data_IF_093474740098
#
_entry.id   IF_093474740098
#
_cell.length_a   1.000
_cell.length_b   1.000
_cell.length_c   1.000
_cell.angle_alpha   90.00
_cell.angle_beta   90.00
_cell.angle_gamma   90.00
#
_symmetry.space_group_name_H-M   'P 1'
#
loop_
_entity.id
_entity.type
_entity.pdbx_description
1 polymer ?
#
# COMPACT_ATOMS: atom_id res chain seq x y z
N UNK A 1 -24.82 23.51 5.56
CA UNK A 1 -23.95 24.45 4.76
C UNK A 1 -22.43 23.99 5.29
N UNK A 2 -22.70 22.48 4.66
CA UNK A 2 -20.64 21.89 5.56
C UNK A 2 -19.67 22.37 4.78
N UNK A 3 -19.00 22.93 5.31
CA UNK A 3 -17.35 23.94 4.44
C UNK A 3 -16.64 22.44 4.07
N UNK A 4 -16.05 22.86 2.70
CA UNK A 4 -15.63 22.29 1.71
C UNK A 4 -13.78 21.83 2.17
N UNK A 5 -13.73 21.59 3.29
CA UNK A 5 -12.43 21.65 3.88
C UNK A 5 -12.32 20.01 3.76
N UNK A 6 -12.57 18.85 3.80
CA UNK A 6 -12.31 17.87 3.61
C UNK A 6 -12.14 17.19 2.47
N UNK A 7 -11.92 17.96 0.94
CA UNK A 7 -11.29 17.89 -0.11
C UNK A 7 -9.62 18.44 -0.03
N UNK A 8 -9.31 19.49 0.23
CA UNK A 8 -8.40 19.86 0.23
C UNK A 8 -7.57 19.19 1.59
N UNK A 9 -8.03 18.73 2.26
CA UNK A 9 -6.70 18.14 3.09
C UNK A 9 -6.61 16.32 2.90
N UNK A 10 -7.50 16.20 1.54
CA UNK A 10 -7.29 14.64 0.91
C UNK A 10 -5.88 15.33 -0.43
N UNK A 11 -6.00 16.39 -0.78
CA UNK A 11 -5.53 17.24 -1.62
C UNK A 11 -3.91 17.40 -1.03
N UNK A 12 -3.81 17.35 0.22
CA UNK A 12 -2.31 17.40 1.39
C UNK A 12 -1.52 16.46 1.08
N UNK A 13 -2.40 15.59 1.48
CA UNK A 13 -2.16 13.99 1.94
C UNK A 13 -1.01 13.38 0.50
N UNK A 14 -2.12 13.70 -0.67
CA UNK A 14 -1.83 13.52 -2.04
C UNK A 14 -0.44 14.17 -2.44
N UNK A 15 -0.35 15.45 -2.10
CA UNK A 15 0.76 17.08 -2.18
C UNK A 15 1.72 16.47 -1.62
N UNK A 16 2.44 15.30 -0.45
CA UNK A 16 2.73 14.94 0.35
C UNK A 16 3.92 14.07 -0.10
N UNK A 17 3.99 13.52 -1.13
CA UNK A 17 4.88 12.99 -1.36
C UNK A 17 4.73 12.49 -2.97
N UNK A 18 3.44 12.82 -3.80
CA UNK A 18 3.55 12.80 -5.36
C UNK A 18 4.66 13.86 -6.11
N UNK A 19 4.65 14.52 -5.46
CA UNK A 19 6.25 15.79 -5.82
C UNK A 19 7.12 15.09 -6.53
N UNK A 20 7.24 14.21 -4.93
CA UNK A 20 8.79 13.47 -5.69
C UNK A 20 8.72 11.55 -5.50
N UNK A 21 7.86 11.62 -6.02
CA UNK A 21 7.42 9.84 -6.22
C UNK A 21 9.12 9.64 -7.35
N UNK A 22 8.94 10.69 -8.91
CA UNK A 22 9.44 10.06 -9.89
C UNK A 22 10.65 9.76 -9.27
N UNK A 23 11.55 11.04 -8.51
CA UNK A 23 13.28 10.68 -8.27
C UNK A 23 12.77 9.79 -7.07
N UNK A 24 12.13 9.58 -6.42
CA UNK A 24 12.16 8.20 -4.89
C UNK A 24 12.32 7.10 -5.78
N UNK A 25 11.53 6.81 -7.07
CA UNK A 25 11.25 5.64 -7.99
C UNK A 25 12.78 5.21 -8.30
N UNK A 26 13.36 6.35 -9.28
CA UNK A 26 14.67 6.20 -9.45
C UNK A 26 15.48 6.11 -8.75
N UNK A 27 15.67 6.19 -7.57
CA UNK A 27 16.35 6.35 -6.33
C UNK A 27 16.17 5.08 -5.47
N UNK A 28 14.99 4.13 -5.82
CA UNK A 28 14.35 2.88 -5.45
C UNK A 28 14.91 1.97 -6.28
N UNK A 29 14.98 1.91 -7.83
CA UNK A 29 15.68 1.33 -8.98
C UNK A 29 17.09 1.40 -8.90
N UNK A 30 17.67 2.45 -8.58
CA UNK A 30 19.32 2.68 -8.55
C UNK A 30 19.98 1.91 -7.02
N UNK A 31 19.20 1.76 -6.03
CA UNK A 31 19.33 1.09 -5.19
C UNK A 31 20.16 2.29 -3.68
N UNK A 32 19.61 3.55 -4.61
CA UNK A 32 20.45 4.45 -3.26
C UNK A 32 18.76 5.61 -2.75
N UNK A 33 17.80 4.62 -2.37
CA UNK A 33 16.84 5.14 -1.79
C UNK A 33 16.88 5.09 -0.31
N UNK A 34 17.05 6.71 0.01
CA UNK A 34 16.63 6.67 1.77
C UNK A 34 15.76 6.28 2.73
N UNK A 35 16.38 5.81 3.67
CA UNK A 35 15.01 5.90 4.96
C UNK A 35 13.77 7.00 4.80
N UNK A 36 13.79 8.20 4.53
CA UNK A 36 12.99 9.39 4.61
C UNK A 36 12.46 9.52 3.33
N UNK A 37 12.89 8.96 2.31
CA UNK A 37 12.05 8.56 0.98
C UNK A 37 11.29 7.68 0.73
N UNK A 38 12.02 5.89 1.54
CA UNK A 38 10.78 5.16 1.38
C UNK A 38 9.56 5.22 2.49
N UNK A 39 9.76 5.39 3.83
CA UNK A 39 8.51 5.76 4.40
C UNK A 39 7.44 7.20 4.22
N UNK A 40 8.42 7.61 3.61
CA UNK A 40 7.65 9.42 2.94
C UNK A 40 6.71 9.31 1.59
N UNK A 41 7.75 8.79 0.96
CA UNK A 41 7.14 8.43 -0.63
C UNK A 41 6.80 7.37 -1.19
N UNK A 42 7.84 6.17 -0.78
CA UNK A 42 7.21 4.97 -1.33
C UNK A 42 6.40 3.99 -0.73
N UNK A 43 6.01 4.15 0.63
CA UNK A 43 5.03 3.40 0.96
C UNK A 43 3.67 3.91 0.70
N UNK A 44 4.00 4.87 0.64
CA UNK A 44 2.53 6.16 0.48
C UNK A 44 1.93 5.65 -0.76
N UNK A 45 2.65 5.69 -1.69
CA UNK A 45 2.54 5.46 -3.30
C UNK A 45 2.09 3.89 -3.41
N UNK A 46 2.92 3.23 -2.95
CA UNK A 46 1.82 1.91 -2.87
C UNK A 46 0.64 1.26 -2.13
N UNK A 47 0.95 2.12 -1.05
CA UNK A 47 -0.62 2.27 -0.53
C UNK A 47 -2.17 2.88 -0.71
N UNK A 48 -1.40 3.63 -1.55
CA UNK A 48 -2.38 4.70 -2.42
C UNK A 48 -2.94 3.90 -3.39
N UNK A 49 -2.21 3.30 -4.21
CA UNK A 49 -2.54 2.12 -5.43
C UNK A 49 -3.89 2.15 -4.90
N UNK A 50 -4.12 0.89 -3.66
CA UNK A 50 -4.88 0.64 -3.11
C UNK A 50 -6.59 1.25 -3.38
N UNK A 51 -6.20 2.76 -2.92
CA UNK A 51 -7.50 3.61 -2.67
C UNK A 51 -7.76 3.95 -3.96
N UNK A 52 -6.62 4.14 -4.84
CA UNK A 52 -7.19 5.19 -5.79
C UNK A 52 -7.89 4.63 -7.03
N UNK A 53 -7.68 2.69 -7.10
CA UNK A 53 -8.64 2.40 -8.34
C UNK A 53 -10.01 2.61 -8.13
N UNK A 54 -10.11 2.52 -9.95
CA UNK A 54 -11.54 2.95 -10.34
C UNK A 54 -12.98 2.07 -9.78
N UNK A 55 -12.53 0.88 -8.96
CA UNK A 55 -13.31 0.17 -8.22
C UNK A 55 -13.72 0.36 -6.96
N UNK A 56 -12.80 0.98 -6.62
CA UNK A 56 -12.42 1.65 -4.61
C UNK A 56 -14.29 1.69 -4.67
N UNK A 57 -14.90 2.65 -5.22
CA UNK A 57 -15.99 3.09 -4.58
C UNK A 57 -17.14 1.87 -4.44
N UNK A 58 -17.27 0.72 -5.58
CA UNK A 58 -17.48 -0.41 -5.46
C UNK A 58 -17.16 -1.27 -4.10
N UNK A 59 -15.91 -1.75 -4.03
CA UNK A 59 -15.20 -2.06 -2.98
C UNK A 59 -16.09 -1.64 -1.90
N UNK A 60 -16.04 -0.54 -1.58
CA UNK A 60 -16.50 0.38 -0.15
C UNK A 60 -18.02 -0.38 0.18
N UNK A 61 -18.88 0.25 -1.02
CA UNK A 61 -19.92 -0.17 -0.48
C UNK A 61 -20.54 -1.63 -0.54
N UNK A 62 -19.44 -2.24 -1.13
CA UNK A 62 -20.13 -4.00 -1.04
C UNK A 62 -19.32 -3.99 0.43
N UNK A 63 -18.09 -3.41 0.72
CA UNK A 63 -17.46 -4.12 2.56
C UNK A 63 -19.08 -3.72 3.46
N UNK A 64 -19.42 -1.95 3.70
CA UNK A 64 -20.74 -1.80 3.87
C UNK A 64 -22.03 -2.89 4.28
N UNK A 65 -22.06 -3.45 2.62
CA UNK A 65 -23.77 -4.31 2.65
C UNK A 65 -23.34 -5.33 3.24
N UNK A 66 -22.15 -5.92 3.42
CA UNK A 66 -21.79 -7.19 4.20
C UNK A 66 -22.02 -6.89 5.80
N UNK A 67 -21.40 -5.72 6.29
CA UNK A 67 -21.05 -5.45 7.09
C UNK A 67 -22.29 -5.29 8.36
N UNK A 68 -23.37 -4.22 8.09
CA UNK A 68 -24.54 -3.53 8.22
C UNK A 68 -25.94 -4.55 8.14
N UNK A 69 -25.78 -4.83 7.10
CA UNK A 69 -27.42 -5.53 6.81
C UNK A 69 -28.70 -4.90 6.39
N UNK A 70 -27.77 -3.93 5.44
CA UNK A 70 -28.75 -2.74 5.53
C UNK A 70 -29.02 -2.61 3.64
N UNK A 71 -30.08 -2.35 3.28
CA UNK A 71 -30.55 -1.72 1.59
C UNK A 71 -29.14 -0.95 1.42
N UNK A 72 -28.38 -2.04 0.04
CA UNK A 72 -27.42 -0.78 -0.77
C UNK A 72 -26.99 0.42 -0.93
N UNK A 73 -28.98 0.72 -1.51
CA UNK A 73 -29.23 2.22 -2.31
C UNK A 73 -29.36 3.10 -0.92
N UNK A 74 -29.73 2.83 0.22
CA UNK A 74 -29.65 4.11 0.76
C UNK A 74 -28.60 4.91 2.12
N UNK A 75 -28.06 3.59 1.81
CA UNK A 75 -26.45 3.47 2.58
C UNK A 75 -25.33 4.27 1.40
N UNK A 76 -25.16 3.36 0.21
CA UNK A 76 -24.55 4.25 -0.76
C UNK A 76 -24.90 5.52 -1.15
N UNK A 77 -25.68 6.29 -1.07
CA UNK A 77 -25.82 7.80 -0.72
C UNK A 77 -24.97 8.46 0.35
N UNK A 78 -25.29 7.98 1.26
CA UNK A 78 -24.38 8.16 2.92
C UNK A 78 -23.20 8.32 2.44
N UNK A 79 -22.50 7.02 2.18
CA UNK A 79 -21.42 6.56 2.10
C UNK A 79 -20.43 7.58 0.85
N UNK A 80 -21.26 7.35 -0.45
CA UNK A 80 -20.79 7.89 -1.52
C UNK A 80 -20.62 9.15 -1.45
N UNK A 81 -21.35 10.04 -0.75
CA UNK A 81 -20.98 11.46 -0.89
C UNK A 81 -19.23 11.79 -0.99
N UNK A 82 -19.14 12.71 -2.08
CA UNK A 82 -17.48 13.29 -2.40
C UNK A 82 -16.43 13.40 -0.56
N UNK A 83 -17.02 13.77 -0.09
CA UNK A 83 -16.19 13.81 1.54
C UNK A 83 -16.12 13.06 1.93
N UNK A 84 -16.78 11.97 2.12
CA UNK A 84 -16.98 10.67 2.77
C UNK A 84 -15.98 9.62 1.99
N UNK A 85 -16.20 9.78 0.87
CA UNK A 85 -15.42 9.07 0.04
C UNK A 85 -13.57 9.24 0.06
N UNK A 86 -13.43 10.50 0.00
CA UNK A 86 -12.10 11.19 0.46
C UNK A 86 -11.53 10.63 1.05
N UNK A 87 -12.28 10.71 2.44
CA UNK A 87 -11.55 10.67 3.97
C UNK A 87 -11.46 9.00 4.11
N UNK A 88 -12.48 8.59 3.14
CA UNK A 88 -12.18 6.48 3.69
C UNK A 88 -10.95 6.42 2.68
N UNK A 89 -10.64 6.95 1.61
CA UNK A 89 -9.53 6.35 0.89
C UNK A 89 -7.87 7.21 1.68
N UNK A 90 -8.07 8.00 2.47
CA UNK A 90 -7.06 8.48 3.18
C UNK A 90 -6.79 7.16 4.49
N UNK A 91 -7.69 6.51 4.86
CA UNK A 91 -7.60 5.71 5.81
C UNK A 91 -7.47 4.39 5.89
N UNK A 92 -7.98 3.98 4.19
CA UNK A 92 -7.36 3.13 2.93
C UNK A 92 -5.62 2.82 3.27
N UNK A 93 -5.48 4.30 2.57
CA UNK A 93 -4.21 4.35 2.83
C UNK A 93 -3.37 3.72 3.86
N UNK A 94 -3.50 4.84 4.64
CA UNK A 94 -2.84 4.44 6.61
C UNK A 94 -3.14 2.94 6.81
N UNK A 95 -3.67 2.34 6.58
CA UNK A 95 -4.34 0.60 6.67
C UNK A 95 -3.13 -0.01 5.61
N UNK A 96 -3.24 0.37 4.29
CA UNK A 96 -2.36 -0.48 3.45
C UNK A 96 -0.99 0.15 3.60
N UNK A 97 -0.39 1.09 3.80
CA UNK A 97 1.13 1.48 4.36
C UNK A 97 1.66 0.80 5.36
N UNK A 98 0.97 0.33 6.25
CA UNK A 98 1.25 -0.45 7.69
C UNK A 98 1.29 -1.87 7.08
N UNK A 99 0.12 -2.37 6.25
CA UNK A 99 0.65 -3.51 5.57
C UNK A 99 1.72 -3.89 4.51
N UNK A 100 2.45 -2.63 3.70
CA UNK A 100 3.54 -2.61 3.08
C UNK A 100 4.83 -2.84 3.76
N UNK A 101 4.63 -2.30 5.09
CA UNK A 101 5.85 -2.41 5.79
C UNK A 101 6.14 -3.72 6.20
N UNK A 102 4.71 -4.12 6.54
CA UNK A 102 5.03 -5.93 7.04
C UNK A 102 5.36 -6.75 5.89
N UNK A 103 6.12 -6.09 4.61
CA UNK A 103 6.39 -7.29 3.39
C UNK A 103 7.59 -6.72 3.34
N UNK A 104 8.07 -7.62 2.68
CA UNK A 104 9.11 -7.49 2.36
C UNK A 104 9.26 -6.92 0.85
N UNK A 105 10.23 -6.14 0.79
CA UNK A 105 10.33 -5.22 -0.82
C UNK A 105 11.80 -5.75 -1.56
N UNK A 106 10.74 -6.44 -2.64
CA UNK A 106 12.18 -7.14 -3.59
C UNK A 106 12.00 -6.00 -5.41
N UNK A 107 12.78 -5.36 -5.18
CA UNK A 107 12.88 -4.41 -7.00
C UNK A 107 13.68 -5.36 -7.81
N UNK A 108 12.92 -5.88 -9.18
CA UNK A 108 13.12 -7.05 -10.14
C UNK A 108 13.24 -6.38 -11.23
N UNK A 109 14.50 -6.46 -11.66
CA UNK A 109 14.79 -6.08 -13.22
C UNK A 109 14.63 -7.21 -14.32
N UNK A 110 13.39 -6.74 -14.75
CA UNK A 110 13.78 -7.46 -16.36
C UNK A 110 14.39 -7.44 -17.33
N UNK A 111 13.97 -8.32 -18.59
CA UNK A 111 14.96 -7.76 -19.80
C UNK A 111 14.09 -7.17 -20.74
N UNK A 112 13.22 -7.52 -21.21
CA UNK A 112 12.06 -6.71 -21.78
C UNK A 112 10.92 -5.80 -21.07
N UNK A 113 10.21 -4.82 -22.37
CA UNK A 113 9.37 -3.95 -21.63
C UNK A 113 8.21 -4.41 -20.96
N UNK A 114 7.72 -3.40 -19.60
CA UNK A 114 7.16 -4.50 -19.15
C UNK A 114 5.28 -3.34 -19.70
N UNK A 115 4.30 -4.10 -19.15
CA UNK A 115 3.05 -3.65 -19.24
C UNK A 115 3.05 -2.86 -17.60
N UNK A 116 1.75 -1.77 -17.65
CA UNK A 116 1.44 -1.05 -16.24
C UNK A 116 -0.44 -1.63 -16.62
N UNK A 117 -0.56 -2.70 -15.07
CA UNK A 117 -2.40 -2.59 -15.69
C UNK A 117 -3.06 -1.11 -15.14
N UNK A 118 -4.56 -0.85 -15.61
CA UNK A 118 -4.80 0.49 -15.28
C UNK A 118 -4.98 0.63 -14.14
N UNK A 119 -5.14 -0.51 -13.23
CA UNK A 119 -5.08 -0.19 -11.74
C UNK A 119 -3.97 0.09 -11.20
N UNK A 120 -2.52 -0.16 -11.75
CA UNK A 120 -1.32 -0.08 -11.09
C UNK A 120 -0.63 -1.37 -10.38
N UNK A 121 -1.20 -2.48 -9.88
CA UNK A 121 -0.79 -3.50 -9.20
C UNK A 121 -1.26 -4.80 -9.83
N UNK A 122 -0.42 -5.73 -9.56
CA UNK A 122 -0.98 -7.54 -9.95
C UNK A 122 -0.82 -8.05 -8.90
N UNK A 123 -1.85 -9.37 -9.02
CA UNK A 123 -1.70 -10.58 -7.73
C UNK A 123 -1.00 -11.27 -8.49
N UNK A 124 -0.06 -11.95 -7.58
CA UNK A 124 0.47 -13.45 -7.90
C UNK A 124 0.95 -14.52 -6.72
N UNK A 125 0.19 -15.46 -6.97
CA UNK A 125 0.47 -16.50 -5.68
C UNK A 125 1.95 -16.88 -5.70
N UNK A 126 2.89 -17.05 -4.73
CA UNK A 126 3.93 -17.43 -4.05
C UNK A 126 4.16 -18.80 -4.95
N UNK A 127 4.82 -19.29 -5.43
CA UNK A 127 4.67 -20.60 -5.96
C UNK A 127 5.24 -21.97 -4.38
N UNK A 128 6.08 -21.65 -3.53
CA UNK A 128 6.56 -21.88 -2.58
C UNK A 128 5.73 -21.43 -1.45
N UNK A 129 4.67 -20.75 -1.31
CA UNK A 129 3.81 -20.32 -0.28
C UNK A 129 1.94 -19.84 -0.51
N UNK A 130 1.50 -21.32 -1.00
CA UNK A 130 0.40 -20.90 -1.90
C UNK A 130 -0.86 -20.42 -1.03
N UNK A 131 -0.78 -20.38 0.09
CA UNK A 131 -1.65 -19.50 0.92
C UNK A 131 -1.14 -17.97 1.01
N UNK A 132 0.00 -17.57 -0.21
CA UNK A 132 0.24 -16.39 0.12
C UNK A 132 0.52 -15.53 -0.94
N UNK A 133 0.05 -14.25 -1.32
CA UNK A 133 -0.34 -13.46 -2.43
C UNK A 133 0.82 -12.20 -2.24
N UNK A 134 1.42 -12.19 -3.00
CA UNK A 134 2.44 -10.82 -3.51
C UNK A 134 2.11 -10.13 -4.24
N UNK A 135 2.00 -9.06 -3.55
CA UNK A 135 1.86 -7.84 -5.06
C UNK A 135 2.94 -7.11 -5.87
N UNK A 136 2.21 -6.99 -6.70
CA UNK A 136 3.34 -6.79 -7.98
C UNK A 136 3.24 -4.89 -8.62
N UNK A 137 4.05 -4.64 -8.68
CA UNK A 137 4.21 -2.99 -9.25
C UNK A 137 4.65 -2.68 -10.18
N UNK A 138 4.37 -2.14 -11.59
CA UNK A 138 5.17 -1.96 -12.38
C UNK A 138 5.80 -0.60 -12.10
N UNK A 139 6.88 -0.38 -11.97
CA UNK A 139 7.50 0.95 -11.07
C UNK A 139 8.28 1.40 -12.37
N UNK A 140 8.78 0.77 -13.72
CA UNK A 140 9.62 1.53 -14.58
C UNK A 140 9.29 0.86 -15.78
N UNK A 141 9.56 0.65 -16.81
CA UNK A 141 9.97 0.19 -18.18
C UNK A 141 9.97 -1.33 -18.06
N UNK A 142 11.21 -1.51 -17.25
CA UNK A 142 11.95 -3.10 -17.01
C UNK A 142 11.99 -3.16 -15.05
N UNK A 143 11.31 -2.78 -14.56
CA UNK A 143 11.49 -2.93 -13.24
C UNK A 143 10.07 -2.94 -12.53
N UNK A 144 9.95 -3.95 -11.67
CA UNK A 144 8.86 -4.69 -11.00
C UNK A 144 9.19 -4.64 -9.53
N UNK A 145 8.42 -3.69 -8.78
CA UNK A 145 8.33 -4.19 -7.17
C UNK A 145 7.45 -4.67 -6.68
N UNK A 146 8.13 -5.51 -6.00
CA UNK A 146 7.34 -6.94 -5.59
C UNK A 146 7.27 -7.36 -4.06
N UNK A 147 5.67 -7.14 -3.33
CA UNK A 147 5.82 -7.05 -1.75
C UNK A 147 5.17 -8.44 -1.34
N UNK A 148 6.16 -8.77 -0.99
CA UNK A 148 5.90 -10.02 -0.56
C UNK A 148 5.74 -10.40 1.11
N UNK A 149 4.53 -10.36 1.34
CA UNK A 149 4.08 -10.75 2.58
C UNK A 149 5.03 -11.64 3.39
N UNK A 150 5.68 -10.84 4.96
CA UNK A 150 6.89 -11.64 5.47
C UNK A 150 5.96 -11.11 7.16
N UNK A 151 5.73 -12.56 7.89
CA UNK A 151 5.26 -12.14 9.22
C UNK A 151 6.19 -11.69 10.53
N UNK A 152 7.09 -11.65 9.92
CA UNK A 152 8.54 -11.05 11.11
C UNK A 152 9.42 -10.48 9.87
N UNK A 153 10.22 -9.57 10.55
CA UNK A 153 11.41 -8.80 10.01
C UNK A 153 11.85 -7.70 9.57
N UNK A 154 13.19 -7.76 9.32
CA UNK A 154 13.64 -5.76 9.63
C UNK A 154 13.42 -5.08 8.42
N UNK A 155 12.62 -3.94 8.66
CA UNK A 155 12.28 -3.11 7.75
C UNK A 155 13.04 -1.58 7.65
N UNK A 156 13.81 -1.81 8.76
CA UNK A 156 15.78 -0.89 8.94
C UNK A 156 16.51 -1.27 9.24
N UNK A 157 17.49 -1.12 8.31
CA UNK A 157 18.66 -1.34 8.94
C UNK A 157 19.31 -0.32 9.63
N UNK A 158 20.21 -0.05 10.55
CA UNK A 158 21.33 0.56 11.51
C UNK A 158 22.64 0.86 10.63
N UNK A 159 22.97 1.70 10.11
CA UNK A 159 24.00 1.82 9.26
C UNK A 159 24.79 2.89 9.79
N UNK A 160 25.86 3.06 9.30
CA UNK A 160 26.91 4.22 10.22
C UNK A 160 26.44 5.69 9.60
N UNK A 161 25.59 5.75 8.18
CA UNK A 161 25.39 6.81 7.98
C UNK A 161 23.38 6.87 8.19
N UNK A 162 23.24 6.31 9.11
CA UNK A 162 21.39 6.38 9.49
C UNK A 162 20.82 5.18 9.59
N UNK A 163 19.83 5.28 9.10
CA UNK A 163 18.84 4.55 8.62
C UNK A 163 18.89 3.92 7.26
N UNK A 164 18.50 2.93 6.77
CA UNK A 164 18.81 2.26 5.36
C UNK A 164 17.60 1.27 5.43
N UNK A 165 16.58 1.25 4.71
CA UNK A 165 15.63 0.67 4.23
C UNK A 165 16.11 -1.02 3.85
N UNK A 166 15.27 -2.06 4.16
CA UNK A 166 15.58 -3.15 3.88
C UNK A 166 15.21 -3.98 2.66
N UNK A 167 15.42 -3.68 1.38
CA UNK A 167 15.47 -3.65 0.26
C UNK A 167 16.32 -4.62 -0.52
N UNK A 168 15.44 -6.11 -1.28
CA UNK A 168 16.28 -6.82 -2.00
C UNK A 168 16.35 -6.13 -3.52
N UNK A 169 16.98 -7.34 -3.90
CA UNK A 169 16.93 -6.60 -5.49
C UNK A 169 17.61 -8.12 -6.36
N UNK A 170 17.09 -8.10 -7.24
CA UNK A 170 16.94 -9.79 -8.40
C UNK A 170 16.71 -8.61 -9.71
N UNK A 171 17.05 -9.98 -9.95
CA UNK A 171 17.06 -10.06 -11.59
C UNK A 171 16.03 -11.19 -11.88
N UNK A 172 15.26 -10.99 -12.87
CA UNK A 172 14.32 -12.01 -13.31
C UNK A 172 14.58 -12.39 -14.45
N UNK A 173 14.97 -14.11 -15.08
CA UNK A 173 14.82 -14.34 -16.01
C UNK A 173 13.87 -15.04 -16.55
N UNK A 174 12.74 -14.49 -16.25
CA UNK A 174 11.40 -14.86 -16.72
C UNK A 174 11.20 -14.11 -18.17
N UNK A 175 10.54 -14.79 -19.05
CA UNK A 175 10.13 -14.34 -20.43
C UNK A 175 8.97 -13.10 -20.40
N UNK A 176 9.44 -11.89 -20.56
CA UNK A 176 8.68 -10.65 -20.23
C UNK A 176 7.15 -11.06 -21.07
N UNK A 177 6.67 -11.81 -21.75
CA UNK A 177 5.83 -12.54 -22.44
C UNK A 177 4.68 -12.60 -21.07
N UNK A 178 5.00 -13.72 -20.26
CA UNK A 178 4.63 -14.48 -19.69
C UNK A 178 4.35 -13.51 -17.96
N UNK A 179 5.51 -12.41 -17.95
CA UNK A 179 4.85 -11.57 -16.47
C UNK A 179 4.01 -10.33 -17.00
N UNK A 180 3.78 -9.86 -18.58
CA UNK A 180 3.22 -9.10 -19.33
C UNK A 180 1.74 -9.74 -19.27
N UNK A 181 1.47 -11.21 -19.33
CA UNK A 181 0.14 -11.27 -19.28
C UNK A 181 -0.06 -11.54 -17.62
N UNK A 182 0.68 -11.94 -17.10
CA UNK A 182 0.10 -12.13 -15.74
C UNK A 182 -0.17 -10.29 -14.97
N UNK A 183 1.17 -9.63 -15.30
CA UNK A 183 0.31 -8.16 -15.22
C UNK A 183 -0.95 -7.72 -15.58
N UNK A 184 -0.97 -8.51 -16.86
CA UNK A 184 -2.79 -8.07 -17.18
C UNK A 184 -3.71 -8.26 -16.61
N UNK A 185 -3.67 -9.79 -15.83
CA UNK A 185 -4.56 -10.02 -15.30
C UNK A 185 -5.54 -9.40 -14.22
N UNK A 186 -5.34 -8.75 -13.43
CA UNK A 186 -5.59 -8.00 -12.91
C UNK A 186 -6.02 -6.14 -13.37
N UNK A 187 -5.69 -6.32 -14.73
CA UNK A 187 -6.46 -4.90 -15.50
C UNK A 187 -7.83 -4.80 -15.49
N UNK A 188 -8.12 -4.29 -15.52
CA UNK A 188 -10.16 -4.08 -15.44
C UNK A 188 -10.25 -3.83 -17.17
N UNK A 189 -9.83 -2.17 -17.48
CA UNK A 189 -10.16 -2.10 -18.92
C UNK A 189 -9.00 -2.25 -19.98
N UNK A 190 -7.58 -1.81 -19.08
CA UNK A 190 -6.98 -1.50 -20.68
C UNK A 190 -5.23 -1.66 -19.19
N UNK A 191 -4.33 -2.00 -20.71
CA UNK A 191 -3.03 -1.90 -20.15
C UNK A 191 -2.42 -0.81 -21.05
N UNK A 192 -0.77 -0.33 -20.28
CA UNK A 192 -0.58 1.05 -21.03
C UNK A 192 1.12 0.61 -20.89
N UNK A 193 1.99 0.39 -22.14
CA UNK A 193 3.08 -0.29 -22.40
C UNK A 193 3.23 0.54 -23.78
N UNK A 194 4.74 -0.26 -24.27
CA UNK A 194 5.33 -0.20 -25.30
C UNK A 194 4.23 -1.03 -26.57
N UNK A 195 4.29 -0.68 -27.89
CA UNK A 195 3.84 -1.75 -28.87
C UNK A 195 4.24 -3.05 -28.21
N UNK A 196 5.32 -3.69 -28.57
CA UNK A 196 5.74 -4.45 -28.09
C UNK A 196 5.38 -5.31 -27.33
N UNK A 197 5.20 -4.23 -25.64
CA UNK A 197 4.78 -5.45 -25.02
C UNK A 197 2.97 -5.21 -24.59
N UNK A 198 2.61 -4.56 -25.43
CA UNK A 198 0.99 -4.63 -25.27
C UNK A 198 0.50 -5.86 -26.66
N UNK A 199 1.31 -5.89 -27.42
CA UNK A 199 1.14 -6.92 -28.24
C UNK A 199 1.26 -8.66 -27.59
N UNK A 200 1.99 -8.89 -26.31
CA UNK A 200 2.00 -9.89 -25.92
C UNK A 200 0.76 -10.43 -24.89
N UNK A 201 0.02 -9.13 -25.08
CA UNK A 201 -1.18 -9.53 -23.60
C UNK A 201 -2.29 -9.67 -24.74
N UNK A 202 -3.44 -10.59 -24.71
CA UNK A 202 -4.48 -11.01 -25.43
C UNK A 202 -5.72 -9.96 -24.15
N UNK A 203 -6.94 -10.21 -25.05
CA UNK A 203 -8.04 -9.58 -24.59
C UNK A 203 -8.51 -10.64 -23.70
N UNK A 204 -8.42 -11.51 -23.44
CA UNK A 204 -8.60 -12.47 -22.27
C UNK A 204 -7.72 -13.01 -21.31
N UNK A 205 -6.61 -11.96 -21.77
CA UNK A 205 -5.84 -11.43 -19.96
C UNK A 205 -6.23 -10.72 -19.13
N UNK A 206 -7.29 -10.08 -19.56
CA UNK A 206 -7.60 -9.03 -19.01
C UNK A 206 -9.04 -9.20 -18.33
N UNK A 207 -9.51 -8.46 -17.31
CA UNK A 207 -10.54 -8.56 -16.32
C UNK A 207 -10.84 -9.95 -15.76
N UNK A 208 -9.51 -10.76 -15.38
CA UNK A 208 -9.51 -11.76 -14.85
C UNK A 208 -10.06 -11.90 -13.25
N UNK A 209 -9.76 -11.25 -12.72
CA UNK A 209 -10.92 -10.96 -11.30
C UNK A 209 -11.81 -10.02 -11.43
N UNK A 210 -12.63 -10.26 -10.57
CA UNK A 210 -13.61 -9.22 -10.31
C UNK A 210 -13.32 -8.14 -8.93
N UNK A 211 -13.78 -6.50 -9.22
CA UNK A 211 -14.23 -5.66 -7.90
C UNK A 211 -14.09 -6.52 -6.70
N UNK A 212 -14.98 -7.44 -6.69
CA UNK A 212 -15.40 -8.24 -5.03
C UNK A 212 -14.08 -9.20 -5.02
N UNK A 213 -13.79 -9.99 -5.66
CA UNK A 213 -12.48 -11.17 -5.77
C UNK A 213 -11.33 -9.97 -5.50
N UNK A 214 -11.04 -8.93 -5.79
CA UNK A 214 -9.87 -8.04 -5.50
C UNK A 214 -10.24 -7.41 -3.87
N UNK A 215 -11.21 -7.26 -3.50
CA UNK A 215 -11.78 -6.88 -2.85
C UNK A 215 -11.20 -7.72 -1.30
N UNK A 216 -11.46 -8.89 -1.44
CA UNK A 216 -11.55 -10.06 -0.50
C UNK A 216 -10.15 -10.37 -0.69
N UNK A 217 -9.21 -10.46 -1.92
CA UNK A 217 -7.77 -10.44 -1.43
C UNK A 217 -7.46 -9.26 -0.88
N UNK A 218 -7.65 -8.61 -1.33
CA UNK A 218 -6.90 -7.34 -0.53
C UNK A 218 -7.42 -6.66 1.17
N UNK A 219 -8.38 -7.54 1.52
CA UNK A 219 -9.44 -7.73 2.88
C UNK A 219 -7.86 -8.48 3.72
N UNK A 220 -7.27 -9.37 3.50
CA UNK A 220 -6.48 -10.50 4.07
C UNK A 220 -5.55 -10.40 3.61
N UNK A 221 -5.08 -9.52 2.44
CA UNK A 221 -3.57 -8.97 2.41
C UNK A 221 -3.03 -8.41 3.53
N UNK A 222 -1.74 -8.12 3.88
CA UNK A 222 -0.46 -9.55 3.49
C UNK A 222 -0.80 -10.52 4.69
N UNK A 223 -1.32 -10.68 5.66
CA UNK A 223 -1.75 -11.63 6.55
C UNK A 223 -3.27 -11.91 7.16
N UNK A 224 -3.96 -12.24 7.58
CA UNK A 224 -5.02 -12.44 8.20
C UNK A 224 -4.83 -11.62 9.64
N UNK A 225 -4.20 -10.73 9.40
CA UNK A 225 -3.88 -9.97 11.03
C UNK A 225 -5.34 -8.61 10.91
N UNK A 226 -5.97 -8.52 12.07
CA UNK A 226 -7.14 -7.08 11.74
C UNK A 226 -6.34 -5.97 11.61
N UNK A 227 -5.66 -5.39 10.40
CA UNK A 227 -4.88 -4.48 10.13
C UNK A 227 -5.57 -3.54 11.05
N UNK A 228 -6.46 -3.05 11.26
CA UNK A 228 -7.15 -2.23 12.48
C UNK A 228 -6.24 -2.07 13.41
N UNK A 229 -5.57 -2.88 13.84
CA UNK A 229 -4.64 -3.04 14.94
C UNK A 229 -3.29 -2.52 14.86
N UNK A 230 -3.00 -2.26 13.34
CA UNK A 230 -1.33 -1.78 12.74
C UNK A 230 -1.63 -0.36 12.72
N UNK A 231 -3.19 0.71 12.69
CA UNK A 231 -3.28 1.20 12.28
C UNK A 231 -2.20 2.77 12.73
N UNK A 232 -1.74 3.71 12.29
CA UNK A 232 -0.68 4.52 13.11
C UNK A 232 0.64 4.02 13.20
N UNK A 233 0.89 2.47 12.60
CA UNK A 233 2.66 1.76 12.79
C UNK A 233 3.32 2.82 11.66
N UNK A 234 3.06 3.43 10.70
CA UNK A 234 3.43 4.26 9.24
C UNK A 234 4.02 5.25 10.41
N UNK A 235 3.07 5.93 10.78
CA UNK A 235 4.06 7.05 11.88
C UNK A 235 4.97 7.11 12.95
N UNK A 236 4.44 5.77 14.13
CA UNK A 236 5.48 5.40 14.79
C UNK A 236 6.90 5.02 13.99
N UNK A 237 6.76 4.34 13.03
CA UNK A 237 8.02 4.14 11.67
C UNK A 237 8.86 5.15 11.57
N UNK A 238 7.97 6.29 11.09
CA UNK A 238 8.41 7.30 10.30
C UNK A 238 9.40 8.28 11.40
N UNK A 239 8.54 8.42 12.90
CA UNK A 239 9.40 8.87 14.14
C UNK A 239 10.43 8.87 14.51
N UNK A 240 10.76 7.24 14.06
CA UNK A 240 11.97 6.54 14.61
C UNK A 240 13.18 7.00 13.14
N UNK A 241 12.85 7.27 12.28
CA UNK A 241 13.78 7.39 10.72
C UNK A 241 14.15 8.82 11.27
N UNK A 242 13.39 9.86 11.77
CA UNK A 242 13.48 11.34 11.65
C UNK A 242 13.99 12.06 12.87
N UNK A 243 14.26 10.51 13.82
CA UNK A 243 14.93 10.83 15.06
C UNK A 243 14.07 11.37 16.14
N UNK A 244 12.94 11.29 16.08
CA UNK A 244 11.97 12.07 16.96
C UNK A 244 11.50 11.13 18.22
N UNK A 245 12.03 9.77 17.91
CA UNK A 245 11.93 8.75 18.82
C UNK A 245 13.23 7.78 19.06
N UNK A 246 13.72 7.63 19.90
CA UNK A 246 14.30 6.92 20.96
C UNK A 246 14.56 5.41 20.98
N UNK A 247 13.47 5.21 21.62
CA UNK A 247 12.58 4.08 22.61
C UNK A 247 11.32 3.76 21.88
N UNK A 248 10.24 2.96 22.29
CA UNK A 248 9.07 2.74 21.90
C UNK A 248 8.32 2.75 23.21
N UNK A 249 8.96 2.71 24.33
CA UNK A 249 8.27 2.87 25.76
C UNK A 249 7.12 4.06 25.92
N UNK A 250 5.98 3.89 26.07
CA UNK A 250 4.60 4.71 26.14
C UNK A 250 4.50 5.13 24.52
N UNK A 251 4.75 4.60 23.60
CA UNK A 251 4.34 5.16 22.14
C UNK A 251 3.21 3.71 22.29
N UNK A 252 1.94 4.36 21.61
CA UNK A 252 0.95 3.76 21.24
C UNK A 252 0.48 4.11 19.96
N UNK A 253 0.06 3.13 19.03
CA UNK A 253 -0.31 3.20 17.49
C UNK A 253 -1.62 3.83 17.66
N UNK A 254 -1.86 4.55 16.91
CA UNK A 254 -3.08 5.99 17.21
C UNK A 254 -3.20 6.44 15.34
N UNK A 255 -4.34 5.75 14.71
CA UNK A 255 -4.57 6.18 13.57
C UNK A 255 -4.66 7.38 13.52
N UNK A 256 -5.73 8.39 14.20
CA UNK A 256 -6.02 9.31 14.29
C UNK A 256 -4.36 11.05 14.34
N UNK A 257 -3.51 10.42 15.08
CA UNK A 257 -2.35 10.80 14.74
C UNK A 257 -1.50 10.96 13.71
N UNK A 258 -1.99 9.69 12.68
CA UNK A 258 -1.15 9.59 11.79
C UNK A 258 -1.72 10.23 10.88
N UNK A 259 -3.07 10.64 10.54
CA UNK A 259 -3.69 11.71 9.69
C UNK A 259 -4.41 12.67 10.61
N UNK A 260 -3.07 13.31 11.52
CA UNK A 260 -3.71 14.64 12.15
C UNK A 260 -3.78 15.75 11.57
N UNK A 261 -3.26 15.86 9.88
CA UNK A 261 -3.62 16.76 8.48
C UNK A 261 -5.49 16.84 8.46
N UNK A 262 -6.24 16.11 9.02
CA UNK A 262 -7.52 15.96 8.71
C UNK A 262 -7.82 16.96 10.32
N UNK A 263 -8.34 18.02 9.92
CA UNK A 263 -8.90 18.94 10.86
C UNK A 263 -9.72 18.42 12.08
N UNK A 264 -9.88 18.80 13.29
CA UNK A 264 -10.68 18.53 14.41
C UNK A 264 -11.92 18.34 14.48
N UNK A 265 -12.80 18.57 13.57
CA UNK A 265 -13.86 18.76 13.30
C UNK A 265 -14.67 16.80 12.13
N UNK A 266 -13.83 16.41 11.34
CA UNK A 266 -13.92 15.46 11.11
C UNK A 266 -14.15 14.00 11.64
N UNK A 267 -15.64 13.65 11.76
CA UNK A 267 -16.13 12.68 12.43
C UNK A 267 -15.31 11.15 11.46
N UNK A 268 -14.22 10.90 11.93
CA UNK A 268 -13.40 9.70 11.38
C UNK A 268 -14.13 8.46 12.86
N UNK A 269 -14.66 7.80 11.04
CA UNK A 269 -15.36 6.08 11.82
C UNK A 269 -14.18 5.60 12.47
N UNK A 270 -13.72 5.96 13.88
CA UNK A 270 -13.20 5.05 14.40
C UNK A 270 -13.34 3.36 14.44
N UNK A 271 -12.61 2.44 13.85
CA UNK A 271 -13.82 0.74 13.95
C UNK A 271 -13.20 0.47 15.37
N UNK A 272 -12.44 0.87 16.37
CA UNK A 272 -12.05 0.44 17.42
C UNK A 272 -11.43 1.49 18.79
N UNK A 273 -11.02 3.06 18.31
CA UNK A 273 -10.87 3.57 19.44
C UNK A 273 -9.33 2.87 20.23
N UNK A 274 -9.34 1.87 20.09
CA UNK A 274 -7.99 1.41 20.54
C UNK A 274 -6.43 1.53 20.36
N UNK A 275 -6.05 2.36 21.49
CA UNK A 275 -5.03 2.25 21.17
C UNK A 275 -3.92 0.86 22.05
N UNK A 276 -2.77 0.41 20.67
CA UNK A 276 -2.31 -0.83 20.76
C UNK A 276 -0.65 -0.10 21.22
N UNK A 277 0.30 -0.55 22.11
CA UNK A 277 1.51 -0.14 22.62
C UNK A 277 2.32 -0.91 21.19
N UNK A 278 3.46 0.13 20.66
CA UNK A 278 4.01 -0.26 19.60
C UNK A 278 4.75 -1.32 19.50
N UNK A 279 5.48 -1.18 21.23
CA UNK A 279 6.53 -2.50 21.57
C UNK A 279 5.73 -4.04 20.76
N UNK A 280 4.14 -4.32 20.98
CA UNK A 280 3.48 -5.11 20.50
C UNK A 280 3.47 -5.84 19.39
N UNK A 281 4.11 -4.69 18.38
CA UNK A 281 4.53 -4.86 16.67
C UNK A 281 6.08 -4.38 16.63
N UNK A 282 6.76 -3.64 16.89
CA UNK A 282 7.71 -3.12 16.79
C UNK A 282 9.02 -3.68 17.50
N UNK A 283 10.19 -3.93 17.34
CA UNK A 283 11.41 -4.32 18.12
C UNK A 283 12.22 -3.39 17.41
N UNK A 284 13.28 -2.41 18.30
CA UNK A 284 14.12 -1.48 18.05
C UNK A 284 15.29 -2.08 18.81
N UNK A 285 16.41 -2.87 17.94
CA UNK A 285 17.35 -3.13 18.54
C UNK A 285 19.00 -2.44 17.93
N UNK A 286 19.60 -3.17 18.15
CA UNK A 286 21.18 -2.31 18.02
C UNK A 286 21.31 -2.60 16.29
N UNK A 287 20.69 -3.76 15.73
CA UNK A 287 21.10 -3.82 14.22
C UNK A 287 19.68 -3.15 13.16
N UNK A 288 18.87 -2.80 14.21
CA UNK A 288 17.80 -2.21 13.27
C UNK A 288 16.65 -2.40 14.04
N UNK A 289 15.56 -1.69 13.17
CA UNK A 289 14.13 -1.98 13.45
C UNK A 289 13.43 -2.84 12.51
N UNK A 290 12.87 -4.28 13.70
CA UNK A 290 11.82 -4.81 13.53
C UNK A 290 10.44 -4.86 13.25
N UNK A 291 9.65 -5.62 12.65
CA UNK A 291 8.18 -5.80 12.89
C UNK A 291 8.12 -7.13 12.52
N UNK A 292 6.92 -7.63 13.73
CA UNK A 292 6.31 -8.64 14.00
C UNK A 292 4.73 -8.66 13.68
N UNK A 293 4.35 -9.43 12.93
CA UNK A 293 2.53 -9.40 13.22
C UNK A 293 2.36 -10.79 13.11
N UNK A 294 2.40 -11.18 15.09
CA UNK A 294 1.86 -12.79 14.93
C UNK A 294 -0.01 -12.58 14.61
#
# INVERSE_FOLDING_TARGET
MFPTRGTRAVDSVWDSYEPDLSRALDKLISGSVTASEWINVLVPFVAASFGRDRGYKARLVGRFAREIDADREDFGALVLNDTNIAINRILEMERFASRALACEWTVCEVRDDLVIPDIGYCLELVHEYPDIISMQFPIGRRHLLVLTPRPSGLIFKKSNGGWAPSISYARLEVPSELLNRALATTAQDFVVGTRTSIDQVKAEDLSQYTWETIDQILEQWPFRVDTRNLSGLRRAVKDIVDSNLDSLDHVYLDPLLAISELEPQAELVSATGRRIPADAFLTLHRNGLDLSVD
#
